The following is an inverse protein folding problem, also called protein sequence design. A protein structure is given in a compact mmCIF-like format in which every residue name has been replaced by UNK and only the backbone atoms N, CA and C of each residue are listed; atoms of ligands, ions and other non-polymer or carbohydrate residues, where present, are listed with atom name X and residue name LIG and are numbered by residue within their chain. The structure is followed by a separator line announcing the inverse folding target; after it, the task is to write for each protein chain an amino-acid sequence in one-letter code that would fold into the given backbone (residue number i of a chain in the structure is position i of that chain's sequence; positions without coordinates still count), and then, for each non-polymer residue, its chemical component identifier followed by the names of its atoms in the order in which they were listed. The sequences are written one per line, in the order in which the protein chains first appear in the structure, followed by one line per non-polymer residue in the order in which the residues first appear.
data_IF_990412645038
#
_entry.id   IF_990412645038
#
_cell.length_a   1.000
_cell.length_b   1.000
_cell.length_c   1.000
_cell.angle_alpha   90.00
_cell.angle_beta   90.00
_cell.angle_gamma   90.00
#
_symmetry.space_group_name_H-M   'P 1'
#
loop_
_entity.id
_entity.type
_entity.pdbx_description
1 polymer ?
#
# COMPACT_ATOMS: atom_id res chain seq x y z
N UNK A 1 -9.80 -32.36 3.10
CA UNK A 1 -9.62 -31.86 2.71
C UNK A 1 -9.62 -31.19 3.06
N UNK A 2 -9.63 -30.82 3.42
CA UNK A 2 -9.84 -29.97 3.82
C UNK A 2 -9.76 -29.00 3.57
N UNK A 3 -9.15 -29.20 3.83
CA UNK A 3 -9.12 -28.10 4.22
C UNK A 3 -9.13 -27.91 3.86
N UNK A 4 -8.84 -28.15 2.92
CA UNK A 4 -9.53 -27.19 2.71
C UNK A 4 -10.84 -26.66 3.35
N UNK A 5 -10.57 -27.00 3.64
CA UNK A 5 -11.49 -26.22 4.56
C UNK A 5 -10.99 -25.03 4.55
N UNK A 6 -11.94 -23.66 3.72
CA UNK A 6 -10.86 -22.63 4.35
C UNK A 6 -10.79 -22.24 5.35
N UNK A 7 -9.50 -22.42 6.24
CA UNK A 7 -9.54 -21.89 7.49
C UNK A 7 -9.73 -20.45 7.70
N UNK A 8 -10.20 -20.49 8.69
CA UNK A 8 -10.49 -19.20 9.54
C UNK A 8 -9.51 -18.12 8.74
N UNK A 9 -9.89 -17.07 8.12
CA UNK A 9 -8.12 -16.12 8.09
C UNK A 9 -7.79 -15.51 8.85
N UNK A 10 -6.72 -15.34 9.68
CA UNK A 10 -6.27 -15.32 10.43
C UNK A 10 -5.91 -13.65 10.28
N UNK A 11 -6.32 -12.39 11.36
CA UNK A 11 -5.39 -10.58 10.73
C UNK A 11 -4.07 -10.87 10.93
N UNK A 12 -3.83 -9.69 9.85
CA UNK A 12 -2.07 -9.96 9.58
C UNK A 12 -1.78 -8.79 10.48
N UNK A 13 -0.36 -9.27 10.34
CA UNK A 13 0.43 -8.61 11.43
C UNK A 13 0.61 -6.98 10.90
N UNK A 14 0.05 -6.00 11.77
CA UNK A 14 0.61 -4.30 11.59
C UNK A 14 2.21 -4.18 11.53
N UNK A 15 3.05 -4.91 12.37
CA UNK A 15 4.54 -5.02 12.05
C UNK A 15 4.90 -5.67 10.77
N UNK A 16 4.44 -7.21 10.42
CA UNK A 16 4.97 -7.21 9.37
C UNK A 16 4.64 -6.71 8.13
N UNK A 17 3.19 -6.17 7.64
CA UNK A 17 2.97 -5.12 6.93
C UNK A 17 3.97 -4.20 6.62
N UNK A 18 4.27 -3.12 7.92
CA UNK A 18 5.06 -2.07 8.14
C UNK A 18 6.80 -2.45 7.72
N UNK A 19 6.91 -3.61 7.92
CA UNK A 19 8.39 -4.24 7.90
C UNK A 19 8.47 -4.68 6.39
N UNK A 20 7.19 -5.20 5.38
CA UNK A 20 7.53 -5.14 4.07
C UNK A 20 7.69 -4.03 3.54
N UNK A 21 6.64 -3.10 3.96
CA UNK A 21 6.59 -1.92 3.14
C UNK A 21 7.45 -0.97 3.52
N UNK A 22 8.68 -1.25 4.36
CA UNK A 22 10.41 -0.45 4.76
C UNK A 22 11.18 -1.65 3.70
N UNK A 23 10.93 -2.55 3.10
CA UNK A 23 11.72 -3.67 2.67
C UNK A 23 11.60 -2.80 0.91
N UNK A 24 10.41 -2.60 0.73
CA UNK A 24 9.99 -2.17 -0.27
C UNK A 24 10.63 -0.38 -0.88
N UNK A 25 10.30 0.52 0.12
CA UNK A 25 10.32 1.77 -0.03
C UNK A 25 11.88 2.00 -0.87
N UNK A 26 13.09 1.56 -0.54
CA UNK A 26 14.02 2.06 -1.90
C UNK A 26 13.50 1.54 -3.23
N UNK A 27 13.08 0.87 -3.35
CA UNK A 27 12.91 0.38 -4.74
C UNK A 27 12.29 1.67 -5.33
N UNK A 28 10.65 1.66 -4.25
CA UNK A 28 9.79 2.35 -4.82
C UNK A 28 10.21 3.85 -4.99
N UNK A 29 10.99 4.51 -4.08
CA UNK A 29 11.42 5.72 -3.74
C UNK A 29 12.50 6.40 -5.12
N UNK A 30 13.23 5.29 -5.53
CA UNK A 30 14.16 4.76 -6.79
C UNK A 30 13.26 5.01 -8.17
N UNK A 31 12.24 5.03 -8.25
CA UNK A 31 11.37 4.90 -9.66
C UNK A 31 10.68 6.62 -9.34
N UNK A 32 10.14 7.19 -8.50
CA UNK A 32 9.58 7.98 -8.18
C UNK A 32 7.98 8.28 -7.15
N UNK A 33 8.28 7.02 -6.48
CA UNK A 33 7.42 7.08 -5.17
C UNK A 33 8.08 8.26 -4.53
N UNK A 34 7.25 9.11 -3.60
CA UNK A 34 7.80 10.29 -2.52
C UNK A 34 7.54 9.55 -1.16
N UNK A 35 6.54 9.35 -1.00
CA UNK A 35 6.07 8.42 0.38
C UNK A 35 5.05 7.45 0.16
N UNK A 36 5.43 6.77 1.28
CA UNK A 36 4.99 5.30 1.51
C UNK A 36 4.18 4.81 2.89
N UNK A 37 2.68 4.52 2.69
CA UNK A 37 2.48 4.48 4.67
C UNK A 37 1.32 3.80 4.58
N UNK A 38 1.03 3.22 5.50
CA UNK A 38 -0.39 2.54 6.16
C UNK A 38 -1.23 3.23 7.11
N UNK A 39 -2.27 3.11 6.12
CA UNK A 39 -3.29 4.36 6.90
C UNK A 39 -4.74 3.05 7.26
N UNK A 40 -5.84 3.56 7.68
CA UNK A 40 -7.29 2.93 7.83
C UNK A 40 -7.15 1.78 9.25
N UNK A 41 -7.71 0.38 9.04
CA UNK A 41 -7.76 0.23 10.44
C UNK A 41 -6.49 -0.70 10.67
N UNK A 42 -5.69 -0.85 9.67
CA UNK A 42 -4.74 -1.56 10.19
C UNK A 42 -3.74 -0.65 10.91
N UNK A 43 -3.37 0.13 10.21
CA UNK A 43 -2.57 1.68 11.12
C UNK A 43 -3.50 1.98 12.45
N UNK A 44 -4.55 1.89 12.63
CA UNK A 44 -5.58 2.00 13.78
C UNK A 44 -5.59 1.05 14.87
N UNK A 45 -5.11 0.43 14.66
CA UNK A 45 -5.31 -1.13 15.24
C UNK A 45 -7.02 -1.68 15.88
N UNK A 46 -7.38 -1.22 14.42
CA UNK A 46 -9.08 -1.52 14.93
C UNK A 46 -9.22 -2.76 13.16
N UNK A 47 -8.63 -3.46 12.77
CA UNK A 47 -8.83 -4.36 11.77
C UNK A 47 -9.28 -5.62 12.24
N UNK A 48 -9.81 -6.53 11.43
CA UNK A 48 -10.72 -7.75 11.76
C UNK A 48 -9.90 -8.75 10.53
N UNK A 49 -10.24 -9.92 10.40
CA UNK A 49 -9.75 -10.91 9.44
C UNK A 49 -10.44 -10.35 7.86
N UNK A 50 -10.58 -9.82 7.99
CA UNK A 50 -11.83 -9.30 6.47
C UNK A 50 -11.41 -7.54 5.89
N UNK A 51 -10.16 -6.94 6.79
CA UNK A 51 -10.42 -5.61 6.18
C UNK A 51 -9.10 -5.64 5.31
N UNK A 52 -9.45 -4.65 4.47
CA UNK A 52 -8.71 -4.29 3.35
C UNK A 52 -7.21 -3.98 4.22
N UNK A 53 -5.85 -3.85 3.39
CA UNK A 53 -4.71 -3.05 3.76
C UNK A 53 -4.91 -1.89 3.36
N UNK A 54 -4.81 -0.40 3.53
CA UNK A 54 -5.09 0.30 3.11
C UNK A 54 -3.17 1.02 3.12
N UNK A 55 -3.27 1.14 2.13
CA UNK A 55 -1.96 1.49 1.68
C UNK A 55 -1.80 3.03 0.84
N UNK A 56 -1.29 4.36 1.73
CA UNK A 56 -0.91 5.73 0.91
C UNK A 56 0.27 5.82 0.15
N UNK A 57 0.34 6.20 -0.84
CA UNK A 57 2.15 6.80 -1.53
C UNK A 57 1.48 8.24 -2.12
N UNK A 58 2.35 9.26 -2.18
CA UNK A 58 2.44 9.91 -3.16
C UNK A 58 3.42 9.45 -3.88
N UNK A 59 3.56 10.24 -5.62
CA UNK A 59 3.83 10.17 -6.58
C UNK A 59 4.65 11.51 -6.79
N UNK A 60 5.67 11.81 -7.68
CA UNK A 60 6.45 12.07 -8.76
C UNK A 60 6.42 12.02 -10.18
N UNK A 61 5.26 12.29 -10.64
CA UNK A 61 4.45 11.64 -11.93
C UNK A 61 5.78 11.74 -12.81
N UNK A 62 6.49 12.92 -12.55
CA UNK A 62 7.39 13.29 -14.51
C UNK A 62 8.49 12.06 -13.81
N UNK A 63 8.61 11.81 -12.53
CA UNK A 63 10.28 11.23 -12.22
C UNK A 63 9.66 9.72 -12.84
N UNK A 64 8.44 9.43 -12.53
CA UNK A 64 8.24 7.82 -12.68
C UNK A 64 7.85 7.55 -14.06
N UNK A 65 7.35 8.36 -14.85
CA UNK A 65 7.62 8.40 -16.61
C UNK A 65 8.99 8.55 -16.98
N UNK A 66 9.68 9.40 -16.41
CA UNK A 66 11.42 9.54 -16.99
C UNK A 66 11.70 7.75 -16.63
N UNK A 67 11.52 7.16 -15.64
CA UNK A 67 12.34 5.98 -15.13
C UNK A 67 11.54 4.82 -15.51
N UNK A 68 10.33 5.08 -15.79
CA UNK A 68 9.68 3.64 -16.34
C UNK A 68 9.52 3.74 -18.31
N UNK A 69 9.47 4.90 -18.61
CA UNK A 69 9.15 4.91 -20.17
C UNK A 69 8.19 5.82 -20.69
N UNK A 70 6.95 5.29 -19.76
CA UNK A 70 5.69 5.95 -20.30
C UNK A 70 4.45 5.92 -19.15
N UNK A 71 3.40 6.61 -19.30
CA UNK A 71 2.46 7.06 -17.89
C UNK A 71 1.82 4.85 -17.85
N UNK A 72 1.67 4.58 -19.01
CA UNK A 72 0.89 3.34 -18.64
C UNK A 72 2.09 2.56 -18.11
N UNK A 73 3.13 2.31 -18.19
CA UNK A 73 4.38 2.03 -17.31
C UNK A 73 4.42 2.03 -16.03
N UNK A 74 3.89 3.15 -15.74
CA UNK A 74 4.07 3.63 -13.91
C UNK A 74 2.93 3.30 -13.45
N UNK A 75 1.80 3.44 -14.13
CA UNK A 75 0.30 1.91 -13.77
C UNK A 75 0.72 0.84 -13.46
N UNK A 76 1.16 0.07 -14.26
CA UNK A 76 1.50 -1.27 -14.27
C UNK A 76 2.22 -1.50 -13.32
N UNK A 77 3.69 -0.82 -12.67
CA UNK A 77 4.33 -0.82 -11.33
C UNK A 77 3.64 -0.72 -10.37
N UNK A 78 2.60 -0.08 -10.53
CA UNK A 78 1.87 0.08 -9.16
C UNK A 78 1.10 -0.87 -8.53
N UNK A 79 0.51 -1.11 -10.11
CA UNK A 79 -0.43 -2.43 -10.09
C UNK A 79 0.56 -3.66 -9.65
N UNK A 80 1.52 -3.75 -10.12
CA UNK A 80 2.09 -5.11 -9.31
C UNK A 80 2.38 -4.74 -8.07
N UNK A 81 3.09 -3.99 -7.82
CA UNK A 81 3.43 -3.20 -6.40
C UNK A 81 2.19 -3.78 -5.30
N UNK A 82 1.22 -3.37 -5.82
CA UNK A 82 -0.26 -3.63 -4.83
C UNK A 82 -0.68 -5.07 -5.00
N UNK A 83 -0.32 -5.93 -6.23
CA UNK A 83 -0.61 -7.40 -6.41
C UNK A 83 0.41 -8.34 -5.42
N UNK A 84 1.46 -7.58 -5.32
CA UNK A 84 2.82 -8.42 -4.55
C UNK A 84 2.34 -8.26 -2.87
N UNK A 85 1.98 -7.31 -2.79
CA UNK A 85 1.19 -6.68 -1.08
C UNK A 85 0.13 -8.04 -0.93
N UNK A 86 -1.09 -8.05 -2.15
CA UNK A 86 -2.07 -8.90 -1.69
C UNK A 86 -1.61 -10.38 -1.84
N UNK A 87 -0.77 -10.60 -2.74
CA UNK A 87 -0.40 -12.30 -2.20
C UNK A 87 0.08 -12.54 -1.20
N UNK A 88 1.25 -11.75 -0.55
CA UNK A 88 1.66 -11.41 0.60
C UNK A 88 1.09 -11.72 2.08
N UNK A 89 0.46 -11.22 2.12
CA UNK A 89 -0.47 -11.13 3.05
C UNK A 89 -2.11 -11.75 3.01
N UNK A 90 -1.95 -12.34 1.86
CA UNK A 90 -3.39 -12.62 1.48
C UNK A 90 -4.85 -11.88 1.95
N UNK A 91 -4.76 -10.80 0.99
CA UNK A 91 -5.19 -9.64 2.09
C UNK A 91 -6.08 -8.70 0.30
N UNK A 92 -6.96 -7.92 0.57
CA UNK A 92 -7.76 -6.74 -0.39
C UNK A 92 -6.31 -6.18 -0.09
N UNK A 93 -5.74 -4.79 -0.96
CA UNK A 93 -4.99 -4.23 -0.96
C UNK A 93 -5.56 -2.79 -1.50
N UNK A 94 -5.90 -1.69 -0.97
CA UNK A 94 -6.41 -0.30 -1.32
C UNK A 94 -5.17 0.31 -1.54
N UNK A 95 -4.69 0.61 -2.47
CA UNK A 95 -3.03 1.55 -2.66
C UNK A 95 -4.31 3.27 -3.23
N UNK A 96 -3.71 3.92 -2.58
CA UNK A 96 -4.24 5.23 -2.85
C UNK A 96 -3.59 6.01 -3.08
N UNK A 97 -2.76 6.88 -4.25
CA UNK A 97 -1.88 7.72 -4.37
C UNK A 97 -2.73 8.73 -4.11
N UNK A 98 -2.10 9.64 -3.35
CA UNK A 98 -2.79 10.86 -2.66
C UNK A 98 -1.79 12.38 -2.96
N UNK A 99 -1.20 12.15 -4.11
CA UNK A 99 -0.48 13.29 -5.03
C UNK A 99 -1.50 14.69 -5.13
N UNK A 100 -2.65 13.98 -5.44
CA UNK A 100 -3.67 15.24 -6.06
C UNK A 100 -4.66 15.44 -4.51
N UNK A 101 -4.56 14.79 -3.90
CA UNK A 101 -5.07 15.49 -2.46
C UNK A 101 -5.18 16.63 -2.10
N UNK A 102 -5.94 17.77 -2.01
CA UNK A 102 -5.93 19.15 -0.92
C UNK A 102 -4.78 18.41 0.48
N UNK A 103 -4.45 19.39 0.86
CA UNK A 103 -3.60 18.80 2.40
C UNK A 103 -5.10 18.68 3.22
N UNK A 104 -6.19 19.77 3.11
CA UNK A 104 -7.01 19.23 3.95
C UNK A 104 -7.83 17.83 3.73
N UNK A 105 -7.89 17.09 2.54
CA UNK A 105 -8.57 15.83 2.09
C UNK A 105 -7.30 14.98 2.99
N UNK A 106 -6.06 14.94 2.60
CA UNK A 106 -5.24 14.23 3.27
C UNK A 106 -4.95 13.89 4.61
N UNK A 107 -5.58 15.15 5.24
CA UNK A 107 -5.17 15.64 6.82
C UNK A 107 -6.27 14.35 7.46
N UNK A 108 -7.75 14.50 6.80
CA UNK A 108 -8.80 13.78 7.04
C UNK A 108 -8.53 12.37 6.78
N UNK A 109 -8.22 12.11 5.37
CA UNK A 109 -8.06 10.28 4.65
C UNK A 109 -6.95 9.50 5.63
N UNK A 110 -6.04 10.49 6.17
CA UNK A 110 -4.32 9.79 6.57
C UNK A 110 -4.29 9.82 8.11
N UNK A 111 -5.42 10.23 8.39
CA UNK A 111 -5.26 10.49 10.51
C UNK A 111 -4.70 9.07 10.68
N UNK A 112 -4.01 9.07 11.42
CA UNK A 112 -3.53 7.74 11.94
C UNK A 112 -2.60 6.87 11.05
N UNK A 113 -1.73 7.54 10.11
CA UNK A 113 -1.64 6.85 8.90
C UNK A 113 -0.05 6.86 9.68
N UNK A 114 0.70 5.68 8.87
CA UNK A 114 2.10 5.17 9.53
C UNK A 114 2.99 5.24 8.65
N UNK A 115 3.66 6.20 8.38
CA UNK A 115 5.05 6.25 7.12
C UNK A 115 6.07 5.70 7.73
N UNK A 116 6.51 4.80 6.35
CA UNK A 116 8.02 3.67 6.19
C UNK A 116 9.11 5.17 5.90
#
# INVERSE_FOLDING_TARGET
MSAKTAPKKAINSKDEILKFLSSQKKRLFAVGVTELGLFGSYAKDSADAFSDIDIAIETDGTKMVKNLGNPFSALVFLDDFKKKLSSKFNANVDLCDTTSLSREEKMKLLQGAIYV
#
